data_IF_073413956033
#
_entry.id   IF_073413956033
#
_cell.length_a   1.000
_cell.length_b   1.000
_cell.length_c   1.000
_cell.angle_alpha   90.00
_cell.angle_beta   90.00
_cell.angle_gamma   90.00
#
_symmetry.space_group_name_H-M   'P 1'
#
loop_
_entity.id
_entity.type
_entity.pdbx_description
1 polymer ?
#
# COMPACT_ATOMS: atom_id res chain seq x y z
N UNK A 1 24.08 14.59 -1.62
CA UNK A 1 24.03 13.90 0.23
C UNK A 1 22.47 13.45 0.00
N UNK A 2 21.38 13.28 -0.56
CA UNK A 2 20.38 12.89 -0.30
C UNK A 2 20.12 11.41 -1.25
N UNK A 3 21.06 11.18 -2.15
CA UNK A 3 21.29 9.87 -2.83
C UNK A 3 21.95 8.86 -2.29
N UNK A 4 22.74 9.17 -1.39
CA UNK A 4 24.01 8.54 -0.68
C UNK A 4 22.83 7.86 0.69
N UNK A 5 22.27 8.94 1.33
CA UNK A 5 21.31 8.06 2.08
C UNK A 5 20.13 7.21 1.70
N UNK A 6 19.53 7.57 0.18
CA UNK A 6 18.84 6.68 0.18
C UNK A 6 18.88 5.22 -0.01
N UNK A 7 20.39 5.14 -0.54
CA UNK A 7 21.32 3.87 -1.36
C UNK A 7 21.61 3.21 0.20
N UNK A 8 21.71 3.79 1.03
CA UNK A 8 22.00 2.80 2.35
C UNK A 8 21.20 2.30 3.06
N UNK A 9 20.27 3.05 3.14
CA UNK A 9 18.70 2.79 3.64
C UNK A 9 18.07 1.34 3.19
N UNK A 10 17.91 1.56 1.80
CA UNK A 10 18.28 0.48 1.00
C UNK A 10 19.00 -0.85 1.12
N UNK A 11 20.24 -0.40 1.21
CA UNK A 11 20.82 -1.69 1.61
C UNK A 11 21.07 -2.45 3.15
N UNK A 12 20.22 -1.44 3.88
CA UNK A 12 20.69 -2.16 5.62
C UNK A 12 19.17 -2.78 5.55
N UNK A 13 18.18 -2.52 4.94
CA UNK A 13 16.39 -3.08 4.63
C UNK A 13 17.33 -4.81 3.95
N UNK A 14 17.55 -4.55 3.13
CA UNK A 14 17.72 -5.67 2.06
C UNK A 14 19.33 -6.55 3.22
N UNK A 15 20.08 -6.12 3.78
CA UNK A 15 20.56 -6.47 4.52
C UNK A 15 20.35 -7.54 5.59
N UNK A 16 18.92 -6.64 6.55
CA UNK A 16 18.09 -7.47 7.59
C UNK A 16 16.98 -8.34 6.97
N UNK A 17 16.57 -8.30 5.72
CA UNK A 17 15.88 -9.24 5.16
C UNK A 17 16.50 -10.69 4.85
N UNK A 18 17.83 -10.20 4.44
CA UNK A 18 18.73 -11.63 4.06
C UNK A 18 19.33 -12.31 5.55
N UNK A 19 19.24 -11.76 6.73
CA UNK A 19 19.90 -12.11 7.69
C UNK A 19 18.80 -12.78 8.61
N UNK A 20 17.63 -12.50 7.83
CA UNK A 20 16.09 -13.06 8.89
C UNK A 20 15.98 -14.56 7.81
N UNK A 21 16.37 -14.03 6.94
CA UNK A 21 16.22 -15.55 5.82
C UNK A 21 16.78 -16.86 6.02
N UNK A 22 18.05 -16.36 6.17
CA UNK A 22 19.58 -17.13 6.59
C UNK A 22 18.69 -17.51 7.74
N UNK A 23 18.77 -16.85 9.11
CA UNK A 23 18.23 -17.73 10.20
C UNK A 23 16.93 -18.29 10.04
N UNK A 24 15.60 -18.00 9.01
CA UNK A 24 14.71 -18.91 9.32
C UNK A 24 14.83 -20.17 8.52
N UNK A 25 15.87 -20.43 7.55
CA UNK A 25 16.20 -21.64 6.39
C UNK A 25 17.42 -21.89 7.66
N UNK A 26 18.16 -21.90 8.77
CA UNK A 26 18.89 -22.28 9.20
C UNK A 26 18.11 -23.41 10.62
N UNK A 27 17.29 -22.38 11.33
CA UNK A 27 16.31 -23.05 12.06
C UNK A 27 15.32 -24.17 11.11
N UNK A 28 14.58 -24.16 10.03
CA UNK A 28 13.89 -24.92 9.59
C UNK A 28 14.93 -26.10 8.98
N UNK A 29 15.95 -25.98 9.35
CA UNK A 29 16.91 -27.04 8.95
C UNK A 29 17.31 -27.90 9.90
N UNK A 30 17.73 -27.44 11.41
CA UNK A 30 17.62 -27.69 12.50
C UNK A 30 16.46 -28.47 12.95
N UNK A 31 15.36 -28.31 13.13
CA UNK A 31 13.99 -28.52 14.18
C UNK A 31 13.27 -30.18 12.56
N UNK A 32 13.46 -30.24 11.70
CA UNK A 32 12.83 -30.67 10.41
C UNK A 32 13.70 -30.74 9.40
N UNK A 33 15.25 -30.88 9.15
CA UNK A 33 16.23 -31.58 8.46
C UNK A 33 16.21 -30.41 7.15
N UNK A 34 16.77 -30.92 6.28
CA UNK A 34 16.96 -31.35 4.77
C UNK A 34 15.76 -31.25 3.77
N UNK A 35 14.06 -31.80 4.28
CA UNK A 35 12.87 -31.88 4.01
C UNK A 35 12.17 -30.76 4.11
N UNK A 36 12.15 -30.26 5.67
CA UNK A 36 11.38 -29.11 6.14
C UNK A 36 12.47 -27.74 5.54
N UNK A 37 13.18 -27.87 5.14
CA UNK A 37 13.78 -26.41 4.31
C UNK A 37 13.59 -26.36 2.82
N UNK A 38 13.58 -27.45 2.12
CA UNK A 38 13.01 -27.82 0.74
C UNK A 38 11.89 -27.37 0.60
N UNK A 39 10.94 -28.09 1.29
CA UNK A 39 8.72 -27.75 1.85
C UNK A 39 9.05 -25.96 1.72
N UNK A 40 9.72 -25.56 2.53
CA UNK A 40 9.90 -24.06 3.24
C UNK A 40 10.28 -23.00 2.03
N UNK A 41 11.36 -23.79 0.87
CA UNK A 41 11.67 -23.19 0.34
C UNK A 41 10.90 -23.23 -1.35
N UNK A 42 10.36 -24.65 -1.38
CA UNK A 42 9.05 -24.72 -2.67
C UNK A 42 7.67 -23.87 -1.95
N UNK A 43 7.33 -23.84 -0.63
CA UNK A 43 6.38 -22.93 0.03
C UNK A 43 6.02 -21.50 -0.64
N UNK A 44 7.35 -21.17 -1.00
CA UNK A 44 8.17 -19.49 -0.56
C UNK A 44 7.98 -19.65 -1.96
N UNK A 45 8.56 -20.56 -2.86
CA UNK A 45 8.63 -20.22 -4.29
C UNK A 45 7.11 -20.42 -5.00
N UNK A 46 6.26 -20.81 -4.68
CA UNK A 46 4.80 -21.37 -5.07
C UNK A 46 4.09 -19.56 -5.07
N UNK A 47 4.27 -19.23 -3.29
CA UNK A 47 4.04 -17.71 -2.88
C UNK A 47 4.48 -16.92 -3.75
N UNK A 48 5.89 -16.68 -4.04
CA UNK A 48 6.59 -15.37 -4.68
C UNK A 48 5.77 -15.82 -6.18
N UNK A 49 5.76 -16.82 -6.90
CA UNK A 49 4.44 -17.16 -8.13
C UNK A 49 3.51 -16.69 -8.68
N UNK A 50 2.78 -16.75 -7.16
CA UNK A 50 1.32 -16.60 -7.14
C UNK A 50 0.99 -14.97 -7.06
N UNK A 51 2.18 -14.16 -6.07
CA UNK A 51 1.99 -12.74 -5.71
C UNK A 51 2.73 -11.67 -7.50
N UNK A 52 3.65 -12.78 -7.95
CA UNK A 52 4.19 -11.61 -8.53
C UNK A 52 3.69 -11.01 -9.87
N UNK A 53 2.91 -11.68 -10.51
CA UNK A 53 1.57 -11.40 -11.64
C UNK A 53 1.07 -9.79 -11.43
N UNK A 54 0.53 -10.11 -10.16
CA UNK A 54 -0.51 -8.82 -9.37
C UNK A 54 0.77 -7.95 -8.73
N UNK A 55 1.88 -7.96 -8.68
CA UNK A 55 3.21 -7.01 -8.47
C UNK A 55 3.47 -6.55 -10.01
N UNK A 56 3.56 -7.13 -10.60
CA UNK A 56 3.68 -6.67 -12.34
C UNK A 56 2.90 -5.68 -12.69
N UNK A 57 1.61 -6.62 -12.70
CA UNK A 57 0.33 -5.75 -13.16
C UNK A 57 0.16 -4.35 -12.71
N UNK A 58 0.21 -4.43 -11.11
CA UNK A 58 0.27 -3.45 -10.15
C UNK A 58 1.52 -1.91 -10.62
N UNK A 59 2.88 -2.25 -10.29
CA UNK A 59 3.69 -2.06 -10.55
C UNK A 59 3.21 -0.71 -12.03
N UNK A 60 3.11 -1.28 -13.27
CA UNK A 60 2.45 -0.86 -14.67
C UNK A 60 1.42 0.28 -14.65
N UNK A 61 0.53 -0.10 -13.62
CA UNK A 61 -0.92 0.56 -13.63
C UNK A 61 -0.09 1.59 -12.86
N UNK A 62 0.53 1.53 -12.11
CA UNK A 62 1.03 2.38 -11.01
C UNK A 62 2.04 3.37 -11.96
N UNK A 63 2.51 3.05 -12.59
CA UNK A 63 3.24 3.67 -13.65
C UNK A 63 2.82 4.65 -14.84
N UNK A 64 1.84 3.77 -15.56
CA UNK A 64 0.82 5.03 -16.54
C UNK A 64 -0.38 5.60 -15.46
N UNK A 65 -0.46 5.44 -13.90
CA UNK A 65 -1.03 6.71 -13.64
C UNK A 65 -0.16 7.85 -13.29
N UNK A 66 1.11 7.42 -12.60
CA UNK A 66 2.08 8.82 -12.41
C UNK A 66 2.46 9.78 -13.36
N UNK A 67 2.37 8.63 -14.71
CA UNK A 67 2.44 9.31 -15.96
C UNK A 67 1.72 10.54 -16.50
N UNK A 68 0.51 9.46 -16.30
CA UNK A 68 -0.58 10.71 -16.52
C UNK A 68 -1.23 11.67 -16.03
N UNK A 69 -0.61 11.65 -14.39
CA UNK A 69 -0.74 13.15 -13.44
C UNK A 69 0.32 14.00 -13.68
N UNK A 70 1.46 13.75 -14.08
CA UNK A 70 2.44 14.46 -15.07
C UNK A 70 2.21 15.31 -16.42
N UNK A 71 1.08 14.18 -16.70
CA UNK A 71 1.31 15.52 -18.15
C UNK A 71 0.34 16.04 -18.27
N UNK A 72 -1.27 15.83 -17.89
CA UNK A 72 -2.56 16.37 -17.08
C UNK A 72 -2.38 16.77 -15.81
N UNK A 73 -1.86 17.79 -15.29
CA UNK A 73 -2.19 17.83 -14.09
C UNK A 73 -3.57 18.94 -13.93
N UNK A 74 -4.26 19.71 -14.86
CA UNK A 74 -5.43 20.60 -14.46
C UNK A 74 -6.52 19.54 -15.45
N UNK A 75 -6.49 18.78 -15.86
CA UNK A 75 -7.85 18.18 -15.77
C UNK A 75 -7.96 16.95 -14.82
N UNK A 76 -6.82 16.67 -14.09
CA UNK A 76 -7.01 15.61 -12.98
C UNK A 76 -7.49 16.92 -11.76
N UNK A 77 -7.12 17.97 -11.82
CA UNK A 77 -7.99 19.49 -11.26
C UNK A 77 -8.86 19.25 -11.05
N UNK A 78 -9.81 19.21 -12.33
CA UNK A 78 -11.31 18.94 -12.57
C UNK A 78 -11.89 17.67 -11.61
N UNK A 79 -11.19 16.43 -12.29
CA UNK A 79 -11.73 15.56 -11.73
C UNK A 79 -11.59 15.45 -10.00
N UNK A 80 -10.60 16.18 -9.69
CA UNK A 80 -10.15 16.03 -8.14
C UNK A 80 -11.32 17.54 -7.34
N UNK A 81 -11.99 18.61 -7.73
CA UNK A 81 -13.01 19.45 -7.79
C UNK A 81 -13.71 19.16 -6.72
N UNK A 82 -14.59 18.19 -7.58
CA UNK A 82 -16.15 17.95 -6.54
C UNK A 82 -15.77 16.54 -5.76
N UNK A 83 -14.68 15.30 -5.69
CA UNK A 83 -14.87 14.75 -4.34
C UNK A 83 -13.35 14.33 -3.85
N UNK A 84 -12.58 15.10 -3.51
CA UNK A 84 -11.40 15.01 -3.42
C UNK A 84 -10.88 13.91 -2.12
N UNK A 85 -11.91 13.86 -0.70
CA UNK A 85 -11.41 12.72 0.40
C UNK A 85 -12.20 11.27 -0.59
N UNK A 86 -12.88 11.12 -0.87
CA UNK A 86 -13.46 9.98 -1.84
C UNK A 86 -12.04 8.92 -2.70
N UNK A 87 -11.93 10.28 -4.18
CA UNK A 87 -10.78 9.99 -4.43
C UNK A 87 -9.25 9.68 -3.80
N UNK A 88 -9.36 10.09 -2.62
CA UNK A 88 -7.99 9.92 -1.95
C UNK A 88 -7.80 8.84 -1.26
N UNK A 89 -9.10 8.13 -0.90
CA UNK A 89 -9.36 6.95 -0.12
C UNK A 89 -9.44 5.88 -1.35
N UNK A 90 -10.06 5.87 -2.46
CA UNK A 90 -9.50 4.97 -3.38
C UNK A 90 -8.25 4.90 -4.03
N UNK A 91 -7.79 6.32 -3.74
CA UNK A 91 -6.02 5.98 -4.44
C UNK A 91 -5.57 5.45 -3.13
N UNK A 92 -5.54 5.44 -2.17
CA UNK A 92 -5.19 5.01 -1.22
C UNK A 92 -4.96 3.58 -0.86
N UNK A 93 -5.94 3.05 -1.02
CA UNK A 93 -6.50 1.60 -0.99
C UNK A 93 -5.69 1.01 -2.33
N UNK A 94 -6.08 1.69 -3.64
CA UNK A 94 -4.89 1.31 -4.83
C UNK A 94 -3.61 1.21 -5.22
N UNK A 95 -2.76 2.12 -3.86
CA UNK A 95 -1.80 2.17 -4.30
C UNK A 95 -0.97 1.30 -3.18
N UNK A 96 0.31 1.08 -3.81
CA UNK A 96 0.93 -0.06 -2.81
C UNK A 96 1.89 0.73 -1.82
N UNK A 97 1.38 1.73 -1.10
CA UNK A 97 2.21 2.08 0.19
C UNK A 97 3.45 3.04 -0.10
N UNK A 98 4.10 3.34 0.57
CA UNK A 98 5.65 4.05 0.76
C UNK A 98 5.66 5.26 -0.33
N UNK A 99 7.07 4.98 -0.64
CA UNK A 99 7.43 6.60 -1.99
C UNK A 99 6.24 6.55 -3.06
N UNK A 100 5.57 5.32 -3.61
CA UNK A 100 4.24 5.06 -4.77
C UNK A 100 2.96 6.23 -4.30
N UNK A 101 3.20 6.86 -2.95
CA UNK A 101 2.10 7.91 -2.36
C UNK A 101 2.79 9.31 -3.02
N UNK A 102 4.02 9.68 -2.88
CA UNK A 102 4.40 10.75 -2.96
C UNK A 102 3.83 11.98 -3.89
N UNK A 103 3.24 11.46 -5.10
CA UNK A 103 2.28 12.12 -6.04
C UNK A 103 1.17 12.38 -5.80
N UNK A 104 0.26 11.43 -4.93
CA UNK A 104 -1.15 11.66 -4.59
C UNK A 104 -1.03 13.23 -3.40
N UNK A 105 -0.06 12.91 -2.50
CA UNK A 105 0.02 13.46 -1.32
C UNK A 105 0.22 15.16 -1.86
N UNK A 106 1.50 14.67 -2.83
CA UNK A 106 1.74 15.84 -3.41
C UNK A 106 0.62 16.93 -4.27
N UNK A 107 -0.35 16.22 -5.01
CA UNK A 107 -1.26 16.62 -5.48
C UNK A 107 -2.26 17.05 -4.92
N UNK A 108 -2.78 16.51 -3.72
CA UNK A 108 -4.14 16.88 -2.36
C UNK A 108 -3.14 18.39 -1.88
N UNK A 109 -1.73 18.21 -1.28
CA UNK A 109 -0.93 19.49 -1.24
C UNK A 109 -1.21 20.81 -1.90
N UNK A 110 -0.79 20.24 -3.09
CA UNK A 110 -1.32 21.96 -4.36
C UNK A 110 -2.43 22.08 -4.44
N UNK A 111 -3.58 20.82 -4.30
CA UNK A 111 -4.73 21.24 -4.51
C UNK A 111 -5.43 22.42 -3.23
N UNK A 112 -4.81 23.13 -2.53
CA UNK A 112 -4.95 24.06 -1.03
C UNK A 112 -4.57 23.44 0.28
N UNK A 113 -3.74 22.05 0.20
CA UNK A 113 -3.50 21.27 1.42
C UNK A 113 -5.03 20.69 1.73
N UNK A 114 -5.75 20.29 1.22
CA UNK A 114 -6.83 19.09 1.78
C UNK A 114 -6.79 18.30 2.65
N UNK A 115 -6.51 18.88 4.06
CA UNK A 115 -6.25 17.87 5.00
C UNK A 115 -7.12 16.83 5.24
N UNK A 116 -8.10 16.71 4.72
CA UNK A 116 -9.29 15.67 5.09
C UNK A 116 -9.02 14.54 3.83
N UNK A 117 -8.40 14.73 2.70
CA UNK A 117 -8.47 14.09 2.02
C UNK A 117 -7.27 13.38 1.55
N UNK A 118 -5.95 13.99 2.48
CA UNK A 118 -4.62 13.17 2.92
C UNK A 118 -5.04 12.78 4.16
N UNK A 119 -5.96 12.47 4.96
CA UNK A 119 -6.25 11.66 6.23
C UNK A 119 -6.79 10.59 5.72
N UNK A 120 -7.95 11.01 4.69
CA UNK A 120 -8.65 9.50 4.10
C UNK A 120 -7.71 8.58 3.42
N UNK A 121 -7.08 9.15 2.74
CA UNK A 121 -5.60 8.45 1.57
C UNK A 121 -4.92 7.79 3.03
N UNK A 122 -4.49 8.04 3.88
CA UNK A 122 -3.45 7.14 4.92
C UNK A 122 -4.74 6.53 5.45
N UNK A 123 -6.04 6.72 5.80
CA UNK A 123 -6.74 6.19 6.46
C UNK A 123 -6.72 4.36 5.96
N UNK A 124 -7.14 5.07 4.25
CA UNK A 124 -7.42 3.70 3.03
C UNK A 124 -6.14 2.79 3.55
N UNK A 125 -4.62 3.40 3.00
CA UNK A 125 -3.36 3.11 2.78
C UNK A 125 -2.93 1.95 4.39
N UNK A 126 -3.67 2.59 5.69
CA UNK A 126 -3.42 1.51 6.99
C UNK A 126 -3.97 0.30 6.58
N UNK A 127 -5.49 0.83 6.19
CA UNK A 127 -6.54 -0.57 6.60
C UNK A 127 -6.63 -1.56 5.53
N UNK A 128 -6.49 -0.78 4.01
CA UNK A 128 -6.91 -1.39 2.69
C UNK A 128 -5.93 -1.80 1.78
N UNK A 129 -4.59 -1.29 2.19
CA UNK A 129 -3.40 -1.52 0.92
C UNK A 129 -3.07 -2.73 0.59
N UNK A 130 -3.66 -3.19 -1.09
CA UNK A 130 -3.51 -4.68 -0.84
C UNK A 130 -2.29 -4.99 -0.81
N UNK A 131 -0.77 -4.28 -0.95
CA UNK A 131 -0.10 -5.07 -0.22
C UNK A 131 -0.12 -5.86 1.24
N UNK A 132 -0.52 -5.65 2.04
CA UNK A 132 -0.94 -6.15 3.09
C UNK A 132 -2.00 -6.80 3.07
N UNK A 133 -3.20 -7.12 1.97
CA UNK A 133 -3.57 -8.07 1.59
C UNK A 133 -3.16 -9.03 1.32
N UNK A 134 -2.05 -8.99 0.32
CA UNK A 134 -1.19 -9.97 -0.59
C UNK A 134 -0.44 -10.60 0.78
N UNK A 135 0.14 -9.98 1.68
CA UNK A 135 0.86 -10.56 2.92
C UNK A 135 -0.13 -11.21 3.68
N UNK A 136 -1.30 -10.84 3.73
CA UNK A 136 -2.27 -11.21 4.64
C UNK A 136 -2.97 -13.18 4.17
N UNK A 137 -3.12 -12.86 3.25
CA UNK A 137 -3.82 -13.71 2.08
C UNK A 137 -2.98 -15.08 2.81
N UNK A 138 -1.55 -15.33 2.38
CA UNK A 138 -0.75 -16.44 2.85
C UNK A 138 -0.59 -16.79 3.62
N UNK A 139 -0.43 -15.51 4.68
CA UNK A 139 -0.29 -15.44 6.44
C UNK A 139 -1.87 -16.26 7.31
N UNK A 140 -3.05 -15.75 7.31
CA UNK A 140 -3.65 -15.60 7.75
C UNK A 140 -4.97 -16.65 7.13
N UNK A 141 -4.55 -17.11 5.42
CA UNK A 141 -5.73 -17.62 4.70
C UNK A 141 -7.19 -17.14 4.09
N UNK A 142 -7.94 -17.19 3.62
CA UNK A 142 -7.95 -16.42 2.55
C UNK A 142 -9.70 -15.88 3.58
N UNK A 143 -10.78 -16.88 4.70
CA UNK A 143 -11.44 -16.59 5.35
C UNK A 143 -10.94 -15.56 6.05
N UNK A 144 -9.81 -15.49 7.05
CA UNK A 144 -9.45 -14.14 7.98
C UNK A 144 -9.01 -12.84 7.28
N UNK A 145 -8.30 -13.16 6.19
CA UNK A 145 -8.38 -11.87 5.21
C UNK A 145 -9.74 -11.45 4.75
N UNK A 146 -10.20 -12.12 4.65
CA UNK A 146 -11.57 -11.17 3.94
C UNK A 146 -12.80 -10.94 5.05
N UNK A 147 -12.66 -11.09 6.02
CA UNK A 147 -13.30 -10.59 7.59
C UNK A 147 -12.13 -9.39 7.81
N UNK A 148 -10.78 -9.71 7.70
CA UNK A 148 -9.80 -8.24 7.79
C UNK A 148 -10.01 -7.00 7.19
N UNK A 149 -9.91 -7.55 6.17
CA UNK A 149 -10.30 -6.78 4.74
C UNK A 149 -12.01 -5.96 5.04
N UNK A 150 -13.12 -6.65 5.05
CA UNK A 150 -14.18 -6.04 5.31
C UNK A 150 -14.50 -5.25 6.33
N UNK A 151 -13.68 -5.28 7.67
CA UNK A 151 -13.39 -4.80 8.59
C UNK A 151 -12.74 -3.53 8.17
N UNK A 152 -12.10 -4.00 7.35
CA UNK A 152 -10.80 -2.12 7.19
C UNK A 152 -12.08 -1.33 6.15
N UNK A 153 -12.79 -2.20 5.48
CA UNK A 153 -13.55 -1.35 4.33
C UNK A 153 -14.60 -0.72 4.85
N UNK A 154 -15.47 -1.17 6.13
CA UNK A 154 -16.21 -1.04 6.88
C UNK A 154 -15.51 0.51 7.74
N UNK A 155 -14.64 0.34 8.16
CA UNK A 155 -13.84 1.01 8.92
C UNK A 155 -13.43 2.41 8.43
N UNK A 156 -12.78 2.18 7.06
CA UNK A 156 -12.44 3.37 6.15
C UNK A 156 -13.78 4.29 5.68
N UNK A 157 -14.97 3.35 4.97
CA UNK A 157 -16.00 4.18 4.59
C UNK A 157 -17.04 4.83 6.10
N UNK A 158 -16.29 4.35 6.66
CA UNK A 158 -16.84 5.37 8.46
C UNK A 158 -16.43 6.60 8.23
N UNK A 159 -15.08 6.16 8.60
CA UNK A 159 -13.95 7.44 8.20
C UNK A 159 -13.88 8.36 7.54
N UNK A 160 -14.39 7.90 6.06
CA UNK A 160 -14.26 8.98 5.18
C UNK A 160 -15.84 9.36 5.46
N UNK A 161 -16.71 8.76 5.92
CA UNK A 161 -18.36 9.89 5.56
C UNK A 161 -17.93 10.78 6.75
N UNK A 162 -16.80 10.86 7.73
CA UNK A 162 -17.22 11.58 9.06
C UNK A 162 -16.16 12.49 8.71
N UNK A 163 -15.35 12.62 7.31
CA UNK A 163 -14.49 13.44 6.79
C UNK A 163 -15.10 14.02 6.13
N UNK A 164 -16.21 13.51 5.77
CA UNK A 164 -17.14 14.72 4.36
C UNK A 164 -18.04 15.33 5.75
N UNK A 165 -18.21 14.36 6.44
CA UNK A 165 -19.25 15.77 7.56
C UNK A 165 -18.87 16.58 8.10
N UNK A 166 -17.46 16.72 8.13
CA UNK A 166 -16.75 17.71 9.19
C UNK A 166 -16.21 18.64 7.87
N UNK A 167 -16.24 18.37 6.31
CA UNK A 167 -15.79 19.01 5.93
C UNK A 167 -17.35 20.17 5.26
N UNK A 168 -18.34 19.27 5.16
CA UNK A 168 -19.53 20.29 5.04
C UNK A 168 -19.72 20.96 6.14
N UNK A 169 -19.48 21.07 7.78
CA UNK A 169 -19.94 21.60 8.75
C UNK A 169 -18.91 22.39 8.33
N UNK A 170 -17.67 22.89 8.40
CA UNK A 170 -16.71 23.80 8.34
C UNK A 170 -16.75 24.59 6.96
N UNK A 171 -17.82 24.45 6.20
CA UNK A 171 -17.69 25.05 4.92
C UNK A 171 -19.75 25.57 4.84
N UNK A 172 -19.79 25.85 6.53
CA UNK A 172 -21.51 26.51 6.64
C UNK A 172 -20.92 28.09 7.56
N UNK A 173 -19.75 27.54 8.34
CA UNK A 173 -18.57 28.36 9.20
C UNK A 173 -18.09 29.32 8.30
#
# INVERSE_FOLDING_TARGET
MKDKLKRLIRMLNLGLLITASIYLAWNNHRIGGQPLMIAGIASSGKFLLGIMPIIVVFSLLAGQIATYYRARPAHVREIVSGKSIVKAAIAGTCTPGGTTIGPVLQQEWQNGGNKLAIMACFLAISLLNWTTLLFRLPFFGARLTAIVFGVGLLITSIGVGVLLLIQKLSAVT
#
